data_IF_207670655588
#
_entry.id   IF_207670655588
#
_cell.length_a   1.000
_cell.length_b   1.000
_cell.length_c   1.000
_cell.angle_alpha   90.00
_cell.angle_beta   90.00
_cell.angle_gamma   90.00
#
_symmetry.space_group_name_H-M   'P 1'
#
loop_
_entity.id
_entity.type
_entity.pdbx_description
1 polymer ?
#
# COMPACT_ATOMS: atom_id res chain seq x y z
N UNK A 1 -3.43 -21.98 -5.74
CA UNK A 1 -2.12 -21.10 -5.75
C UNK A 1 -1.37 -21.13 -4.92
N UNK A 2 -0.20 -20.58 -4.35
CA UNK A 2 0.98 -20.90 -3.04
C UNK A 2 -0.17 -20.19 -1.76
N UNK A 3 0.57 -21.29 -0.58
CA UNK A 3 0.10 -20.46 0.64
C UNK A 3 0.10 -18.75 1.08
N UNK A 4 1.06 -18.40 0.12
CA UNK A 4 1.49 -17.25 0.39
C UNK A 4 0.80 -15.97 -0.18
N UNK A 5 0.26 -16.19 -1.05
CA UNK A 5 -0.74 -15.62 -1.98
C UNK A 5 -2.32 -15.71 -1.53
N UNK A 6 -2.51 -16.81 -0.63
CA UNK A 6 -4.00 -17.15 0.00
C UNK A 6 -4.08 -16.27 0.95
N UNK A 7 -2.77 -16.27 1.74
CA UNK A 7 -2.48 -15.58 3.14
C UNK A 7 -2.95 -14.01 2.93
N UNK A 8 -2.41 -13.17 1.58
CA UNK A 8 -2.52 -12.10 1.34
C UNK A 8 -3.60 -11.87 1.08
N UNK A 9 -4.40 -12.69 0.25
CA UNK A 9 -5.86 -12.26 -0.14
C UNK A 9 -6.90 -12.43 0.73
N UNK A 10 -6.57 -13.16 2.02
CA UNK A 10 -6.80 -13.58 3.33
C UNK A 10 -7.06 -12.35 4.12
N UNK A 11 -5.50 -11.75 4.25
CA UNK A 11 -5.46 -10.37 4.77
C UNK A 11 -6.31 -8.72 4.45
N UNK A 12 -6.19 -8.99 3.31
CA UNK A 12 -7.37 -7.96 2.41
C UNK A 12 -8.73 -8.20 2.62
N UNK A 13 -9.22 -9.51 2.73
CA UNK A 13 -10.39 -9.43 2.74
C UNK A 13 -10.98 -9.69 4.37
N UNK A 14 -10.20 -9.75 5.25
CA UNK A 14 -10.25 -9.51 6.78
C UNK A 14 -10.12 -7.65 6.85
N UNK A 15 -8.87 -6.92 6.29
CA UNK A 15 -9.14 -5.44 6.20
C UNK A 15 -10.44 -4.95 6.09
N UNK A 16 -10.91 -5.27 5.07
CA UNK A 16 -12.21 -5.02 4.65
C UNK A 16 -13.33 -5.47 5.48
N UNK A 17 -13.78 -6.76 5.95
CA UNK A 17 -14.69 -7.07 6.52
C UNK A 17 -14.24 -6.83 8.31
N UNK A 18 -13.11 -7.12 8.83
CA UNK A 18 -13.10 -6.76 10.17
C UNK A 18 -12.83 -5.28 10.49
N UNK A 19 -12.38 -4.63 9.85
CA UNK A 19 -11.57 -3.14 9.78
C UNK A 19 -12.62 -1.85 9.13
N UNK A 20 -13.57 -2.33 8.27
CA UNK A 20 -14.05 -1.60 7.29
C UNK A 20 -13.01 -1.14 6.33
N UNK A 21 -12.41 -1.08 6.15
CA UNK A 21 -11.36 -0.64 5.22
C UNK A 21 -11.72 -0.90 3.63
N UNK A 22 -13.12 -0.21 3.28
CA UNK A 22 -13.80 -0.61 1.56
C UNK A 22 -12.85 0.39 0.94
N UNK A 23 -13.52 0.11 0.11
CA UNK A 23 -12.70 0.99 -1.65
C UNK A 23 -12.68 2.75 -1.25
N UNK A 24 -14.47 2.63 -0.82
CA UNK A 24 -14.51 4.35 -0.51
C UNK A 24 -13.45 4.53 0.74
N UNK A 25 -13.28 4.01 1.85
CA UNK A 25 -12.32 4.10 2.84
C UNK A 25 -10.96 4.63 2.12
N UNK A 26 -10.16 3.20 1.48
CA UNK A 26 -9.14 3.36 0.72
C UNK A 26 -9.08 4.79 -0.45
N UNK A 27 -10.29 5.04 -0.44
CA UNK A 27 -10.25 6.62 -2.06
C UNK A 27 -10.51 7.35 -1.27
N UNK A 28 -10.39 7.78 0.37
CA UNK A 28 -10.43 9.05 0.96
C UNK A 28 -8.60 9.04 1.40
N UNK A 29 -8.15 8.34 1.43
CA UNK A 29 -6.37 8.24 1.41
C UNK A 29 -5.81 9.44 0.75
N UNK A 30 -4.84 9.88 1.45
CA UNK A 30 -3.59 10.48 0.59
C UNK A 30 -3.12 9.92 -0.55
N UNK A 31 -2.61 10.23 -1.81
CA UNK A 31 -1.78 9.89 -2.48
C UNK A 31 -0.56 9.32 -2.10
N UNK A 32 -0.66 7.96 -1.99
CA UNK A 32 0.80 7.06 -1.88
C UNK A 32 0.39 6.73 -0.19
N UNK A 33 -0.39 6.76 0.46
CA UNK A 33 -0.55 6.90 1.97
C UNK A 33 -0.44 5.21 2.21
N UNK A 34 -1.49 4.47 1.54
CA UNK A 34 -1.74 2.97 1.35
C UNK A 34 -0.27 2.10 1.50
N UNK A 35 0.40 3.03 0.12
CA UNK A 35 1.93 2.19 -0.30
C UNK A 35 3.03 3.01 1.04
N UNK A 36 3.06 3.42 1.54
CA UNK A 36 3.88 3.84 2.57
C UNK A 36 3.82 3.19 3.94
N UNK A 37 2.72 3.01 3.99
CA UNK A 37 2.34 2.20 5.51
C UNK A 37 2.76 0.79 4.90
N UNK A 38 2.69 0.38 3.30
CA UNK A 38 3.12 -1.26 3.50
C UNK A 38 4.38 -0.83 3.30
N UNK A 39 5.30 -0.07 3.00
CA UNK A 39 6.47 -0.20 2.80
C UNK A 39 7.10 -0.32 4.36
N UNK A 40 6.04 0.46 5.12
CA UNK A 40 6.74 0.59 6.72
C UNK A 40 6.71 -1.11 7.13
N UNK A 41 6.16 -1.95 6.83
CA UNK A 41 5.63 -2.97 7.22
C UNK A 41 6.81 -4.05 6.40
N UNK A 42 6.96 -3.75 5.58
CA UNK A 42 8.30 -4.65 4.79
C UNK A 42 9.56 -4.15 5.20
N UNK A 43 9.78 -2.88 5.62
CA UNK A 43 11.12 -2.33 6.28
C UNK A 43 10.84 -2.92 7.19
N UNK A 44 9.99 -3.13 8.34
CA UNK A 44 10.27 -3.56 10.12
C UNK A 44 10.48 -5.38 9.76
N UNK A 45 9.53 -5.88 8.08
CA UNK A 45 10.07 -7.51 8.11
C UNK A 45 11.66 -7.79 7.92
N UNK A 46 11.96 -6.68 7.02
CA UNK A 46 12.84 -6.91 6.43
C UNK A 46 14.37 -6.42 7.77
N UNK A 47 14.28 -5.59 8.59
CA UNK A 47 15.25 -5.04 9.54
C UNK A 47 15.20 -6.32 10.63
N UNK A 48 14.08 -7.21 10.99
CA UNK A 48 13.61 -7.95 11.55
C UNK A 48 14.29 -9.11 11.13
N UNK A 49 14.49 -9.73 9.99
CA UNK A 49 15.06 -10.73 9.47
C UNK A 49 16.57 -10.70 9.66
N UNK A 50 17.30 -9.48 9.42
CA UNK A 50 18.69 -8.98 9.88
C UNK A 50 18.65 -9.14 11.38
N UNK A 51 18.29 -9.35 11.92
CA UNK A 51 18.55 -9.18 13.54
C UNK A 51 18.63 -7.50 13.99
N UNK A 52 18.21 -6.44 13.08
CA UNK A 52 18.29 -5.36 13.34
C UNK A 52 16.74 -4.65 13.30
N UNK A 53 15.84 -5.21 13.72
CA UNK A 53 14.82 -4.80 14.22
C UNK A 53 14.19 -4.34 14.98
N UNK A 54 13.09 -3.67 15.31
CA UNK A 54 12.91 -2.84 16.82
C UNK A 54 11.27 -2.52 15.99
N UNK A 55 10.59 -2.09 17.19
CA UNK A 55 8.95 -1.71 16.98
C UNK A 55 8.74 -0.33 17.16
N UNK A 56 9.89 0.58 16.92
CA UNK A 56 9.64 1.67 16.77
C UNK A 56 8.88 2.42 15.47
N UNK A 57 8.10 3.38 15.88
CA UNK A 57 7.35 3.53 14.11
C UNK A 57 8.38 4.33 13.06
N UNK A 58 8.00 4.03 12.37
CA UNK A 58 9.15 3.95 11.16
C UNK A 58 8.76 5.75 10.62
N UNK A 59 9.66 6.47 10.17
CA UNK A 59 9.73 8.38 9.74
C UNK A 59 8.56 8.21 8.71
N UNK A 60 8.86 6.98 7.76
CA UNK A 60 7.54 7.60 6.51
C UNK A 60 6.01 6.80 6.97
N UNK A 61 5.72 5.97 7.86
CA UNK A 61 4.19 5.93 8.53
C UNK A 61 3.51 6.94 8.19
N UNK A 62 2.40 6.85 7.55
CA UNK A 62 1.55 7.68 7.30
C UNK A 62 0.23 8.31 8.17
N UNK A 63 0.60 7.17 9.57
CA UNK A 63 -1.32 7.48 10.31
C UNK A 63 -0.77 7.68 11.68
N UNK A 64 -1.57 8.02 12.62
CA UNK A 64 -0.60 8.14 14.23
C UNK A 64 -0.50 6.84 14.44
N UNK A 65 0.79 6.85 15.73
CA UNK A 65 1.46 6.06 15.95
C UNK A 65 1.18 5.19 16.69
N UNK A 66 -0.44 4.85 17.64
CA UNK A 66 -0.88 3.51 18.12
C UNK A 66 -1.45 2.94 16.58
N UNK A 67 -1.46 3.50 15.67
CA UNK A 67 -2.00 2.30 14.41
C UNK A 67 -0.91 1.24 13.92
N UNK A 68 0.67 2.11 14.36
CA UNK A 68 1.57 1.03 14.01
C UNK A 68 1.55 -0.38 15.00
N UNK A 69 1.47 -1.66 14.51
CA UNK A 69 1.36 -2.57 15.42
C UNK A 69 1.64 -3.79 14.46
N UNK A 70 3.33 -3.51 14.52
CA UNK A 70 4.02 -4.74 13.98
C UNK A 70 4.17 -6.12 14.68
N UNK A 71 4.81 -7.20 14.10
CA UNK A 71 4.38 -8.26 14.40
C UNK A 71 5.60 -9.06 14.11
N UNK A 72 5.32 -9.76 13.29
CA UNK A 72 6.49 -10.77 12.83
C UNK A 72 6.74 -10.30 11.43
N UNK A 73 7.81 -10.82 11.06
CA UNK A 73 8.66 -10.52 9.26
C UNK A 73 7.26 -11.18 8.67
N UNK A 74 7.28 -12.52 8.43
CA UNK A 74 5.86 -12.97 7.50
C UNK A 74 4.50 -12.70 8.06
N UNK A 75 3.66 -12.34 8.92
CA UNK A 75 2.71 -11.34 8.85
C UNK A 75 2.55 -10.27 8.98
N UNK A 76 3.90 -9.49 8.99
CA UNK A 76 4.33 -7.90 8.75
C UNK A 76 4.24 -7.82 6.75
N UNK A 77 5.10 -8.79 6.34
CA UNK A 77 5.22 -8.84 4.80
C UNK A 77 3.50 -8.89 4.23
N UNK A 78 2.90 -10.09 4.98
CA UNK A 78 1.38 -10.46 4.27
C UNK A 78 0.93 -9.01 4.23
N UNK A 79 0.47 -8.40 5.58
CA UNK A 79 0.05 -7.36 5.75
C UNK A 79 0.45 -5.62 4.75
N UNK A 80 1.88 -5.94 4.39
CA UNK A 80 2.80 -4.90 3.07
C UNK A 80 1.99 -5.10 2.26
N UNK A 81 1.74 -6.39 1.77
CA UNK A 81 1.34 -6.68 0.04
C UNK A 81 -0.20 -6.58 0.39
N UNK A 82 -1.04 -7.27 1.12
CA UNK A 82 -2.19 -6.53 1.45
C UNK A 82 -3.19 -4.96 1.39
N UNK A 83 -1.39 -3.86 2.16
CA UNK A 83 -1.89 -2.71 1.63
C UNK A 83 -1.32 -2.30 0.54
N UNK A 84 -0.49 -2.69 -0.56
CA UNK A 84 0.07 -2.67 -1.04
C UNK A 84 -1.18 -2.77 -2.66
N UNK A 85 -2.01 -3.94 -2.51
CA UNK A 85 -2.80 -3.98 -3.45
C UNK A 85 -3.70 -3.23 -3.04
N UNK A 86 -4.21 -2.91 -1.70
CA UNK A 86 -4.96 -1.57 -1.76
C UNK A 86 -4.77 -0.37 -2.21
N UNK A 87 -3.62 0.12 -1.96
CA UNK A 87 -3.51 1.47 -3.11
C UNK A 87 -3.02 1.03 -4.56
N UNK A 88 -2.91 -0.08 -5.01
CA UNK A 88 -3.10 -0.17 -6.51
C UNK A 88 -4.74 -0.15 -6.95
N UNK A 89 -5.61 -1.04 -5.97
CA UNK A 89 -7.00 -0.78 -6.22
C UNK A 89 -7.18 0.48 -6.13
N UNK A 90 -6.85 1.49 -5.45
CA UNK A 90 -6.87 2.57 -5.63
C UNK A 90 -6.44 3.24 -6.56
N UNK A 91 -5.61 3.44 -7.26
CA UNK A 91 -5.06 4.08 -8.04
C UNK A 91 -5.68 3.63 -9.85
N UNK A 92 -6.27 2.22 -9.48
CA UNK A 92 -6.81 1.62 -10.60
C UNK A 92 -8.63 1.98 -10.79
N UNK A 93 -8.63 2.34 -9.90
CA UNK A 93 -9.73 3.01 -9.77
C UNK A 93 -10.09 4.56 -9.80
N UNK A 94 -8.99 5.56 -9.50
CA UNK A 94 -8.93 6.48 -9.69
C UNK A 94 -7.91 7.03 -11.44
N UNK A 95 -7.47 6.00 -11.70
CA UNK A 95 -7.34 5.91 -13.21
C UNK A 95 -8.93 5.82 -14.12
N UNK A 96 -9.90 5.01 -13.79
CA UNK A 96 -11.28 5.19 -14.04
C UNK A 96 -11.61 6.39 -14.05
N UNK A 97 -11.78 7.16 -13.55
CA UNK A 97 -12.39 8.40 -12.64
C UNK A 97 -11.81 9.26 -13.93
N UNK A 98 -10.89 9.29 -14.03
CA UNK A 98 -10.29 10.27 -14.52
C UNK A 98 -9.68 9.99 -16.47
N UNK A 99 -11.18 9.91 -17.74
CA UNK A 99 -10.65 9.51 -18.53
C UNK A 99 -10.13 10.43 -19.67
N UNK A 100 -8.38 9.74 -19.38
CA UNK A 100 -7.69 10.78 -20.49
C UNK A 100 -8.31 12.04 -21.05
N UNK A 101 -7.96 12.92 -20.08
CA UNK A 101 -7.99 14.32 -20.99
C UNK A 101 -6.97 14.08 -21.29
N UNK A 102 -6.60 14.50 -23.07
CA UNK A 102 -5.58 14.16 -23.82
C UNK A 102 -4.43 15.24 -23.40
N UNK A 103 -3.42 14.70 -22.90
CA UNK A 103 -2.19 15.84 -22.81
C UNK A 103 -1.65 15.28 -24.15
N UNK A 104 -1.93 16.34 -25.17
CA UNK A 104 -0.91 16.57 -26.28
C UNK A 104 0.65 16.65 -26.16
N UNK A 105 1.21 15.66 -26.40
CA UNK A 105 2.27 15.93 -26.53
C UNK A 105 2.79 17.32 -27.37
N UNK A 106 3.33 18.28 -26.62
CA UNK A 106 4.11 19.39 -27.37
C UNK A 106 4.47 19.14 -28.77
N UNK A 107 3.94 19.53 -30.00
CA UNK A 107 4.89 18.57 -31.40
C UNK A 107 5.87 19.51 -31.80
N UNK A 108 7.15 18.13 -31.58
CA UNK A 108 8.46 18.92 -32.07
C UNK A 108 8.22 18.86 -33.89
N UNK A 109 7.55 20.42 -34.22
CA UNK A 109 7.92 20.63 -35.33
C UNK A 109 9.47 20.65 -35.80
N UNK A 110 9.95 20.70 -37.31
CA UNK A 110 11.26 20.94 -37.33
C UNK A 110 11.81 22.00 -37.41
N UNK A 111 12.78 22.46 -36.71
CA UNK A 111 13.57 23.61 -36.55
C UNK A 111 13.82 24.46 -38.27
N UNK A 112 13.34 25.20 -38.80
CA UNK A 112 13.70 26.00 -40.14
C UNK A 112 15.68 26.31 -39.71
#
# INVERSE_FOLDING_TARGET
MSKAIDDVLTERRRQIVAEGWTDEHDDAHGVGELSAAGMCYAGHACLTLRGKGGDTVPSPWPWADEWWKPKNPRRDLVRAAALLIAEIERLDREALKTPNTGIQRPGTGPLE
#
